data_IF_668576191291
#
_entry.id   IF_668576191291
#
_cell.length_a   1.000
_cell.length_b   1.000
_cell.length_c   1.000
_cell.angle_alpha   90.00
_cell.angle_beta   90.00
_cell.angle_gamma   90.00
#
_symmetry.space_group_name_H-M   'P 1'
#
loop_
_entity.id
_entity.type
_entity.pdbx_description
1 polymer ?
#
# COMPACT_ATOMS: atom_id res chain seq x y z
N UNK A 1 1.57 7.59 13.97
CA UNK A 1 -0.04 8.06 13.43
C UNK A 1 0.08 9.53 12.26
N UNK A 2 -0.44 9.04 11.26
CA UNK A 2 -0.96 10.07 10.09
C UNK A 2 -2.27 10.32 9.83
N UNK A 3 -2.67 11.56 9.35
CA UNK A 3 -3.74 12.08 8.85
C UNK A 3 -3.98 11.28 7.44
N UNK A 4 -4.99 10.65 7.28
CA UNK A 4 -5.75 10.29 5.57
C UNK A 4 -6.31 11.18 5.13
N UNK A 5 -6.76 11.56 3.92
CA UNK A 5 -7.31 12.52 3.23
C UNK A 5 -7.71 12.29 2.14
N UNK A 6 -9.32 12.61 1.56
CA UNK A 6 -9.10 12.63 -0.18
C UNK A 6 -8.33 13.53 -1.19
N UNK A 7 -8.19 13.22 -2.04
CA UNK A 7 -6.96 13.61 -3.02
C UNK A 7 -7.73 15.49 -3.42
N UNK A 8 -8.89 15.93 -4.04
CA UNK A 8 -9.53 16.49 -4.29
C UNK A 8 -9.94 17.66 -2.43
N UNK A 9 -9.61 17.31 -1.19
CA UNK A 9 -9.63 17.95 -0.16
C UNK A 9 -8.27 18.41 -0.06
N UNK A 10 -7.32 17.40 -0.10
CA UNK A 10 -6.11 18.13 -0.52
C UNK A 10 -5.70 18.98 -0.84
N UNK A 11 -5.76 18.84 -2.30
CA UNK A 11 -5.67 20.05 -3.31
C UNK A 11 -6.32 21.44 -2.61
N UNK A 12 -7.73 20.96 -2.16
CA UNK A 12 -8.54 22.80 -1.97
C UNK A 12 -7.76 23.54 -0.55
N UNK A 13 -6.75 22.53 0.22
CA UNK A 13 -6.04 23.64 1.21
C UNK A 13 -4.22 23.30 1.24
N UNK A 14 -4.25 22.79 -0.15
CA UNK A 14 -2.81 22.98 -0.77
C UNK A 14 -1.88 21.85 0.31
N UNK A 15 -2.82 20.70 0.90
CA UNK A 15 -1.43 19.87 1.15
C UNK A 15 -1.41 18.82 -0.06
N UNK A 16 0.36 18.18 0.35
CA UNK A 16 0.77 17.70 -0.89
C UNK A 16 1.49 16.31 -0.37
N UNK A 17 1.49 15.34 -1.26
CA UNK A 17 2.74 14.46 -1.07
C UNK A 17 3.56 14.15 -2.29
N UNK A 18 4.48 13.96 -1.68
CA UNK A 18 5.44 13.88 -3.23
C UNK A 18 6.67 12.32 -3.09
N UNK A 19 6.37 11.66 -4.24
CA UNK A 19 7.14 10.49 -4.54
C UNK A 19 8.77 10.82 -4.53
N UNK A 20 9.83 10.67 -3.68
CA UNK A 20 11.07 11.07 -3.71
C UNK A 20 11.42 9.75 -4.65
N UNK A 21 11.47 8.39 -3.63
CA UNK A 21 12.08 6.73 -4.33
C UNK A 21 10.86 5.86 -3.84
N UNK A 22 10.77 4.81 -4.18
CA UNK A 22 10.57 3.46 -4.13
C UNK A 22 10.58 3.34 -2.55
N UNK A 23 9.44 3.46 -1.45
CA UNK A 23 9.90 3.33 -0.34
C UNK A 23 9.74 4.93 0.31
N UNK A 24 9.94 5.80 -0.32
CA UNK A 24 10.00 7.19 0.46
C UNK A 24 9.30 8.38 0.02
N UNK A 25 8.47 8.37 0.47
CA UNK A 25 6.83 9.48 0.77
C UNK A 25 7.43 10.64 1.35
N UNK A 26 7.60 11.99 1.09
CA UNK A 26 7.64 13.38 1.53
C UNK A 26 6.01 13.79 1.73
N UNK A 27 5.60 14.28 2.68
CA UNK A 27 4.43 15.08 2.61
C UNK A 27 4.49 16.33 3.47
N UNK A 28 3.25 17.32 3.45
CA UNK A 28 3.41 18.40 4.60
C UNK A 28 2.67 17.66 5.67
N UNK A 29 2.72 18.70 6.45
CA UNK A 29 1.85 18.55 8.44
C UNK A 29 0.74 19.40 8.18
N UNK A 30 -0.89 18.73 8.60
CA UNK A 30 -1.51 19.90 9.17
C UNK A 30 -2.01 19.41 10.83
N UNK A 31 -2.51 20.96 10.97
CA UNK A 31 -3.02 21.35 11.66
C UNK A 31 -4.01 20.78 11.99
N UNK A 32 -4.65 20.10 12.73
CA UNK A 32 -5.84 19.38 12.93
C UNK A 32 -7.10 19.67 13.90
N UNK A 33 -7.90 20.27 13.99
CA UNK A 33 -8.78 21.16 15.69
C UNK A 33 -10.33 20.17 15.51
N UNK A 34 -10.42 20.22 17.40
CA UNK A 34 -11.71 19.40 17.24
C UNK A 34 -12.00 20.15 18.49
N UNK A 35 -13.08 21.08 18.94
CA UNK A 35 -13.50 21.45 19.76
C UNK A 35 -12.32 22.70 20.92
N UNK A 36 -11.62 23.14 20.06
CA UNK A 36 -10.80 23.88 20.21
C UNK A 36 -9.25 23.11 20.90
N UNK A 37 -9.29 21.60 21.11
CA UNK A 37 -7.87 21.13 20.89
C UNK A 37 -7.22 20.98 19.23
N UNK A 38 -5.67 20.92 19.14
CA UNK A 38 -5.23 21.20 17.87
C UNK A 38 -4.21 19.75 18.30
N UNK A 39 -3.75 19.04 16.89
CA UNK A 39 -2.54 18.31 17.04
C UNK A 39 -2.20 18.65 15.35
N UNK A 40 -0.92 18.97 15.50
CA UNK A 40 0.01 18.80 14.44
C UNK A 40 0.55 17.40 13.90
N UNK A 41 0.03 16.87 12.98
CA UNK A 41 -0.19 15.65 12.02
C UNK A 41 0.54 15.35 10.68
N UNK A 42 1.39 14.25 10.27
CA UNK A 42 1.51 14.90 9.00
C UNK A 42 0.41 13.52 7.95
N UNK A 43 0.24 14.34 6.95
CA UNK A 43 -0.86 13.52 6.08
C UNK A 43 -0.23 13.34 4.76
N UNK A 44 -1.26 11.54 5.00
CA UNK A 44 -0.96 10.71 3.66
C UNK A 44 -2.11 11.61 2.58
N UNK A 45 -2.49 11.64 1.57
CA UNK A 45 -3.47 11.62 0.76
C UNK A 45 -3.67 10.37 0.08
N UNK A 46 -5.05 9.85 0.29
CA UNK A 46 -5.04 8.10 0.08
C UNK A 46 -6.30 7.87 -0.68
N UNK A 47 -5.89 7.06 -1.77
CA UNK A 47 -6.91 7.02 -2.83
C UNK A 47 -8.15 6.50 -2.69
N UNK A 48 -9.35 6.96 -2.75
CA UNK A 48 -10.57 6.14 -2.55
C UNK A 48 -10.92 6.75 -1.28
N UNK A 49 -10.40 7.38 -0.66
CA UNK A 49 -10.80 8.73 0.72
C UNK A 49 -12.21 9.48 0.50
N UNK A 50 -12.95 8.94 1.03
CA UNK A 50 -14.40 9.91 1.00
C UNK A 50 -14.26 11.41 0.98
N UNK A 51 -14.66 12.10 0.18
CA UNK A 51 -14.23 13.61 0.62
C UNK A 51 -15.37 14.06 1.31
N UNK A 52 -14.90 14.90 2.20
CA UNK A 52 -14.95 16.07 3.30
C UNK A 52 -14.96 15.20 4.22
N UNK A 53 -14.23 14.25 4.33
CA UNK A 53 -14.01 13.33 5.29
C UNK A 53 -12.39 12.97 5.78
N UNK A 54 -12.21 13.02 7.10
CA UNK A 54 -10.52 12.46 7.34
C UNK A 54 -10.30 11.72 8.59
N UNK A 55 -9.30 10.87 8.67
CA UNK A 55 -8.99 9.82 8.98
C UNK A 55 -7.97 10.02 9.91
N UNK A 56 -7.73 9.65 11.39
CA UNK A 56 -6.59 9.92 12.15
C UNK A 56 -6.71 8.50 13.22
N UNK A 57 -5.38 8.01 13.02
CA UNK A 57 -5.81 6.29 13.87
C UNK A 57 -5.21 7.11 15.64
N UNK A 58 -5.98 6.30 16.51
CA UNK A 58 -5.86 6.27 17.91
C UNK A 58 -4.28 5.30 18.19
N UNK A 59 -3.92 5.28 19.16
CA UNK A 59 -2.72 4.12 20.20
C UNK A 59 -1.34 4.85 19.80
N UNK A 60 -0.93 5.84 19.14
CA UNK A 60 0.24 6.58 19.22
C UNK A 60 0.22 8.16 20.31
N UNK A 61 1.14 8.41 20.43
CA UNK A 61 1.98 9.48 20.77
C UNK A 61 2.10 9.13 22.63
N UNK A 62 2.28 7.50 22.62
CA UNK A 62 2.66 7.35 24.07
C UNK A 62 4.32 7.98 24.65
N UNK A 63 4.74 8.17 25.95
CA UNK A 63 5.79 8.61 25.96
C UNK A 63 6.39 8.06 27.15
N UNK A 64 5.79 7.10 27.92
CA UNK A 64 6.01 6.28 29.16
C UNK A 64 6.22 4.80 29.24
N UNK A 65 7.12 4.68 29.35
CA UNK A 65 7.74 2.75 29.64
C UNK A 65 7.93 2.74 28.00
N UNK A 66 8.28 3.40 27.16
CA UNK A 66 9.07 2.90 25.80
C UNK A 66 9.93 3.49 25.83
N UNK A 67 10.92 2.53 24.81
CA UNK A 67 12.31 3.15 24.32
C UNK A 67 12.19 4.20 23.70
N UNK A 68 12.77 5.25 23.57
CA UNK A 68 12.86 6.93 22.85
C UNK A 68 12.84 6.47 21.48
N UNK A 69 13.09 5.66 20.82
CA UNK A 69 13.07 5.10 19.14
C UNK A 69 11.03 5.03 18.69
N UNK A 70 10.56 3.69 19.69
CA UNK A 70 9.30 3.40 19.93
C UNK A 70 8.21 4.84 20.33
N UNK A 71 9.11 6.04 20.96
CA UNK A 71 7.87 7.05 21.12
C UNK A 71 7.37 7.53 19.91
N UNK A 72 6.46 7.68 18.79
CA UNK A 72 6.18 8.06 17.50
C UNK A 72 4.81 8.32 17.51
N UNK A 73 4.10 9.66 16.34
CA UNK A 73 3.59 10.15 16.20
C UNK A 73 2.81 10.78 17.70
N UNK A 74 1.58 11.14 17.70
CA UNK A 74 0.55 12.07 18.55
C UNK A 74 -0.29 11.35 19.23
N UNK A 75 -0.71 11.76 20.67
CA UNK A 75 -1.86 11.07 21.53
C UNK A 75 -3.25 11.88 20.56
N UNK A 76 -3.87 11.40 19.67
CA UNK A 76 -5.32 12.04 19.20
C UNK A 76 -6.30 11.38 19.70
N UNK A 77 -6.33 10.98 20.85
CA UNK A 77 -7.55 10.76 22.01
C UNK A 77 -8.04 12.17 22.31
N UNK A 78 -6.86 12.87 22.68
CA UNK A 78 -6.91 14.72 22.95
C UNK A 78 -8.05 14.70 22.28
N UNK A 79 -8.54 14.44 20.85
CA UNK A 79 -9.60 15.23 20.02
C UNK A 79 -10.63 14.02 19.74
N UNK A 80 -10.82 13.07 20.90
CA UNK A 80 -11.75 12.41 20.98
C UNK A 80 -12.42 12.93 21.97
N UNK A 81 -13.91 13.19 21.29
CA UNK A 81 -14.69 13.87 22.63
C UNK A 81 -16.19 12.91 22.53
N UNK A 82 -17.36 13.25 23.53
CA UNK A 82 -18.15 12.53 23.54
C UNK A 82 -18.36 10.77 23.18
N UNK A 83 -17.06 10.15 22.78
CA UNK A 83 -17.35 8.94 23.15
C UNK A 83 -18.01 8.93 21.26
N UNK A 84 -17.92 9.55 20.08
CA UNK A 84 -18.16 9.71 18.79
C UNK A 84 -17.07 9.19 17.59
N UNK A 85 -17.55 8.37 16.75
CA UNK A 85 -16.41 7.79 16.14
C UNK A 85 -16.32 8.75 15.24
N UNK A 86 -17.52 10.27 14.81
CA UNK A 86 -16.98 10.96 13.81
C UNK A 86 -17.20 12.23 14.34
N UNK A 87 -16.61 13.04 13.72
CA UNK A 87 -16.45 14.48 14.54
C UNK A 87 -16.14 15.71 13.49
N UNK A 88 -16.86 16.86 13.45
CA UNK A 88 -16.58 18.05 12.93
C UNK A 88 -14.88 18.57 12.96
N UNK A 89 -14.20 18.49 12.22
CA UNK A 89 -13.02 18.83 12.11
C UNK A 89 -12.41 20.29 11.32
N UNK A 90 -11.65 21.38 12.19
CA UNK A 90 -10.75 22.32 11.30
C UNK A 90 -9.69 21.70 10.85
N UNK A 91 -9.46 21.63 9.45
CA UNK A 91 -7.93 21.27 9.12
C UNK A 91 -7.63 22.80 8.72
N UNK A 92 -5.79 22.92 8.84
CA UNK A 92 -5.16 23.89 8.39
C UNK A 92 -4.07 23.12 7.85
N UNK A 93 -3.02 23.63 6.27
CA UNK A 93 -2.18 23.39 5.68
C UNK A 93 -0.78 24.16 6.72
N UNK A 94 -0.02 23.25 7.33
CA UNK A 94 1.15 23.70 7.43
C UNK A 94 2.40 23.19 6.68
N UNK A 95 3.44 23.91 6.14
CA UNK A 95 4.20 24.27 5.18
C UNK A 95 5.62 23.75 5.94
N UNK A 96 5.22 22.42 6.38
CA UNK A 96 6.73 21.95 6.92
C UNK A 96 6.52 20.37 6.13
N UNK A 97 7.77 19.86 6.23
CA UNK A 97 8.29 18.50 5.19
C UNK A 97 8.33 17.49 6.49
N UNK A 98 7.68 16.24 5.90
CA UNK A 98 7.59 15.19 7.00
C UNK A 98 8.18 13.83 6.00
N UNK A 99 8.78 13.40 6.60
CA UNK A 99 9.62 11.84 5.60
C UNK A 99 8.82 10.53 6.12
N UNK A 100 8.14 10.15 5.30
CA UNK A 100 7.75 8.70 5.40
C UNK A 100 8.45 7.47 4.99
N UNK A 101 8.20 6.41 5.66
CA UNK A 101 8.55 5.09 4.93
C UNK A 101 7.62 4.19 4.61
N UNK A 102 7.47 4.32 3.41
CA UNK A 102 6.35 3.18 2.92
C UNK A 102 6.90 2.03 2.30
N UNK A 103 6.58 1.20 2.97
CA UNK A 103 6.88 -0.40 2.23
C UNK A 103 6.00 -0.88 0.81
N UNK A 104 4.87 0.15 0.85
CA UNK A 104 4.33 -0.32 -0.81
C UNK A 104 3.74 1.58 -1.05
N UNK A 105 4.10 2.06 -2.18
CA UNK A 105 3.65 2.80 -2.98
C UNK A 105 2.91 2.15 -4.37
N UNK A 106 3.18 1.31 -4.66
CA UNK A 106 1.98 0.93 -5.64
C UNK A 106 0.97 1.04 -5.81
N UNK A 107 0.03 2.11 -5.88
CA UNK A 107 -1.22 2.14 -5.89
C UNK A 107 -1.79 2.13 -7.49
N UNK A 108 -1.49 2.09 -8.38
CA UNK A 108 -2.01 2.39 -9.69
C UNK A 108 -1.11 1.33 -10.67
N UNK A 109 -1.56 0.71 -11.43
CA UNK A 109 -1.00 -0.21 -12.23
C UNK A 109 -0.66 0.14 -13.70
N UNK A 110 -0.67 1.35 -13.55
CA UNK A 110 -0.11 2.26 -14.77
C UNK A 110 -0.05 1.90 -16.38
N UNK A 111 -1.50 2.04 -16.31
CA UNK A 111 -1.97 1.19 -17.71
C UNK A 111 -1.56 -0.29 -18.09
N UNK A 112 -1.34 -0.93 -17.27
CA UNK A 112 -1.08 -2.12 -17.59
C UNK A 112 -2.14 -3.10 -16.79
N UNK A 113 -3.13 -2.98 -17.39
CA UNK A 113 -4.39 -3.37 -16.75
C UNK A 113 -4.29 -4.77 -16.55
N UNK A 114 -3.81 -5.68 -17.98
CA UNK A 114 -3.46 -6.95 -17.51
C UNK A 114 -2.56 -7.68 -16.97
N UNK A 115 -1.95 -7.35 -16.18
CA UNK A 115 -1.27 -7.66 -15.26
C UNK A 115 -1.60 -8.93 -14.04
N UNK A 116 -3.00 -7.43 -13.37
CA UNK A 116 -3.44 -8.92 -12.52
C UNK A 116 -4.68 -9.12 -13.18
N UNK A 117 -4.97 -10.77 -13.52
CA UNK A 117 -6.12 -11.29 -14.04
C UNK A 117 -7.18 -11.23 -12.78
N UNK A 118 -8.00 -11.28 -13.37
CA UNK A 118 -9.77 -11.17 -12.84
C UNK A 118 -10.53 -12.19 -13.06
N UNK A 119 -11.03 -12.72 -12.55
CA UNK A 119 -12.40 -13.48 -13.17
C UNK A 119 -13.64 -13.66 -12.25
N UNK A 120 -14.78 -14.31 -12.48
CA UNK A 120 -16.13 -15.07 -11.68
C UNK A 120 -15.54 -15.87 -11.40
N UNK A 121 -16.69 -17.00 -10.45
CA UNK A 121 -16.51 -18.07 -10.69
C UNK A 121 -17.28 -19.01 -11.76
N UNK A 122 -18.27 -18.49 -11.90
CA UNK A 122 -19.09 -18.74 -13.56
C UNK A 122 -18.31 -18.75 -14.58
N UNK A 123 -17.77 -17.91 -14.47
CA UNK A 123 -16.56 -17.67 -15.95
C UNK A 123 -15.34 -18.52 -15.81
N UNK A 124 -14.57 -18.56 -15.11
CA UNK A 124 -13.93 -19.59 -14.98
C UNK A 124 -14.17 -21.03 -14.60
N UNK A 125 -15.42 -21.52 -14.36
CA UNK A 125 -16.07 -22.82 -14.31
C UNK A 125 -16.42 -23.01 -16.21
N UNK A 126 -16.92 -22.18 -16.92
CA UNK A 126 -17.70 -22.07 -17.83
C UNK A 126 -17.14 -21.89 -19.56
N UNK A 127 -15.75 -20.90 -19.14
CA UNK A 127 -15.09 -20.52 -20.33
C UNK A 127 -13.98 -21.02 -20.70
N UNK A 128 -13.42 -20.88 -21.19
CA UNK A 128 -11.99 -21.02 -21.76
C UNK A 128 -10.64 -19.97 -20.82
N UNK A 129 -9.33 -20.68 -20.41
CA UNK A 129 -8.60 -19.73 -20.09
C UNK A 129 -8.58 -18.54 -20.43
N UNK A 130 -8.93 -18.38 -21.83
CA UNK A 130 -8.52 -17.19 -22.82
C UNK A 130 -9.44 -16.12 -22.45
N UNK A 131 -10.92 -16.26 -21.84
CA UNK A 131 -11.22 -15.06 -21.54
C UNK A 131 -10.95 -14.47 -20.61
N UNK A 132 -10.32 -14.53 -19.68
CA UNK A 132 -9.71 -14.25 -18.25
C UNK A 132 -8.11 -14.29 -17.89
N UNK A 133 -7.41 -15.08 -18.75
CA UNK A 133 -6.24 -15.11 -19.12
C UNK A 133 -5.27 -14.78 -20.08
N UNK A 134 -5.45 -13.32 -21.01
CA UNK A 134 -4.84 -13.28 -21.92
C UNK A 134 -3.13 -13.07 -21.81
N UNK A 135 -2.79 -13.57 -22.98
CA UNK A 135 -1.24 -13.63 -22.76
C UNK A 135 -0.66 -12.19 -23.29
N UNK A 136 -0.09 -11.54 -22.80
CA UNK A 136 1.03 -10.36 -23.24
C UNK A 136 1.54 -10.70 -24.46
N UNK A 137 1.48 -9.87 -25.01
CA UNK A 137 2.34 -9.49 -26.74
C UNK A 137 3.28 -8.10 -26.95
N UNK A 138 4.67 -9.26 -27.40
CA UNK A 138 5.49 -8.08 -27.97
C UNK A 138 5.49 -7.98 -29.28
N UNK A 139 6.08 -6.85 -29.61
CA UNK A 139 6.45 -7.04 -31.17
C UNK A 139 7.43 -7.24 -31.82
N UNK A 140 8.16 -8.81 -32.28
CA UNK A 140 8.68 -9.14 -33.11
C UNK A 140 8.76 -9.03 -34.61
N UNK A 141 9.77 -8.30 -34.79
CA UNK A 141 9.93 -7.84 -36.28
C UNK A 141 8.75 -6.93 -37.07
N UNK A 142 8.15 -6.11 -35.82
CA UNK A 142 7.02 -5.74 -36.08
C UNK A 142 5.41 -6.38 -36.30
N UNK A 143 5.90 -7.80 -36.05
CA UNK A 143 4.63 -8.75 -35.73
C UNK A 143 4.14 -9.06 -34.04
N UNK A 144 2.78 -8.67 -33.86
CA UNK A 144 2.44 -9.04 -32.53
C UNK A 144 2.44 -10.69 -32.38
N UNK A 145 3.29 -10.74 -31.61
CA UNK A 145 3.86 -12.11 -30.89
C UNK A 145 3.33 -12.41 -29.48
N UNK A 146 2.81 -13.57 -29.34
CA UNK A 146 2.65 -13.94 -27.61
C UNK A 146 3.91 -14.03 -26.90
N UNK A 147 4.06 -13.84 -25.94
CA UNK A 147 5.31 -13.63 -25.53
C UNK A 147 5.81 -15.27 -24.77
N UNK A 148 4.61 -16.24 -24.69
CA UNK A 148 4.88 -17.78 -24.48
C UNK A 148 5.25 -18.15 -26.22
N UNK A 149 5.84 -17.33 -27.43
CA UNK A 149 5.77 -18.15 -28.23
C UNK A 149 7.33 -18.59 -28.23
N UNK A 150 7.94 -19.70 -28.77
CA UNK A 150 9.06 -19.99 -28.29
C UNK A 150 10.45 -19.04 -29.16
N UNK A 151 9.88 -18.17 -30.15
CA UNK A 151 10.52 -16.95 -30.92
C UNK A 151 10.92 -16.37 -29.93
N UNK A 152 10.20 -15.57 -29.37
CA UNK A 152 10.51 -14.69 -28.06
C UNK A 152 10.96 -15.06 -27.32
N UNK A 153 11.14 -16.44 -26.29
CA UNK A 153 11.66 -16.85 -25.20
C UNK A 153 13.15 -16.88 -25.23
N UNK A 154 13.50 -16.59 -24.26
CA UNK A 154 14.86 -16.80 -23.90
C UNK A 154 15.71 -17.98 -23.62
N UNK A 155 14.30 -18.57 -23.22
CA UNK A 155 14.99 -20.04 -22.48
C UNK A 155 13.79 -21.06 -23.14
N UNK A 156 15.18 -22.09 -22.50
CA UNK A 156 14.09 -23.23 -23.01
C UNK A 156 13.07 -23.40 -21.85
N UNK A 157 11.60 -24.48 -22.29
CA UNK A 157 10.82 -24.94 -21.08
C UNK A 157 11.36 -25.71 -20.04
N UNK A 158 10.43 -25.18 -19.11
CA UNK A 158 11.49 -26.29 -18.03
C UNK A 158 10.13 -27.51 -17.88
N UNK A 159 10.62 -28.71 -17.40
CA UNK A 159 10.41 -29.57 -17.49
C UNK A 159 9.36 -29.83 -15.99
N UNK A 160 8.14 -29.02 -16.26
CA UNK A 160 6.89 -29.46 -15.57
C UNK A 160 6.95 -30.69 -14.18
N UNK A 161 7.15 -31.97 -15.41
CA UNK A 161 6.90 -33.26 -14.75
C UNK A 161 7.93 -33.55 -13.98
N UNK A 162 8.92 -32.52 -13.63
CA UNK A 162 10.09 -32.95 -12.71
C UNK A 162 10.04 -32.07 -11.29
N UNK A 163 9.77 -32.45 -9.84
CA UNK A 163 9.46 -31.97 -8.15
C UNK A 163 8.22 -31.56 -8.52
N UNK A 164 8.22 -30.90 -7.74
CA UNK A 164 6.89 -30.17 -6.95
C UNK A 164 6.89 -28.60 -7.43
N UNK A 165 5.84 -28.76 -7.80
CA UNK A 165 5.19 -27.33 -8.33
C UNK A 165 4.25 -26.47 -7.49
N UNK A 166 5.01 -25.39 -6.66
CA UNK A 166 4.20 -24.85 -5.74
C UNK A 166 3.21 -23.83 -5.91
N UNK A 167 2.27 -23.17 -5.72
CA UNK A 167 1.29 -21.86 -5.66
C UNK A 167 0.66 -21.42 -4.07
N UNK A 168 0.71 -20.31 -4.05
CA UNK A 168 -0.46 -19.66 -2.82
C UNK A 168 -1.78 -19.22 -3.09
N UNK A 169 -2.57 -20.10 -2.29
CA UNK A 169 -3.82 -19.93 -2.60
C UNK A 169 -4.29 -19.13 -1.24
N UNK A 170 -5.28 -18.21 -1.45
CA UNK A 170 -5.70 -17.65 -0.39
C UNK A 170 -7.10 -17.06 -0.42
N UNK A 171 -7.64 -17.90 0.41
CA UNK A 171 -9.41 -17.61 0.45
C UNK A 171 -9.49 -16.05 1.42
N UNK A 172 -9.98 -14.52 0.35
CA UNK A 172 -10.01 -13.28 1.69
C UNK A 172 -11.06 -13.65 2.00
N UNK A 173 -11.98 -14.42 1.85
CA UNK A 173 -13.51 -14.32 2.61
C UNK A 173 -13.11 -15.26 4.46
N UNK A 174 -12.48 -15.49 4.31
CA UNK A 174 -11.65 -16.33 5.50
C UNK A 174 -10.39 -15.89 6.03
N UNK A 175 -9.67 -14.81 4.84
CA UNK A 175 -8.39 -14.24 5.58
C UNK A 175 -9.02 -13.32 7.07
N UNK A 176 -8.54 -13.36 7.72
CA UNK A 176 -8.35 -12.21 9.75
C UNK A 176 -7.35 -11.01 9.08
N UNK A 177 -5.87 -11.07 7.88
CA UNK A 177 -5.56 -9.93 7.85
C UNK A 177 -4.30 -10.44 9.32
N UNK A 178 -3.93 -11.91 9.49
CA UNK A 178 -3.00 -12.05 11.15
C UNK A 178 -1.67 -11.72 10.61
N UNK A 179 -1.13 -11.79 9.05
CA UNK A 179 0.46 -11.28 8.81
C UNK A 179 1.15 -12.67 9.07
N UNK A 180 0.56 -14.24 8.89
CA UNK A 180 1.17 -14.95 9.48
C UNK A 180 2.14 -15.80 8.23
N UNK A 181 1.55 -15.39 7.69
CA UNK A 181 1.92 -15.87 5.82
C UNK A 181 3.22 -14.84 5.66
N UNK A 182 2.79 -13.64 5.88
CA UNK A 182 4.23 -12.68 5.50
C UNK A 182 5.20 -12.80 6.62
N UNK A 183 4.94 -13.37 8.00
CA UNK A 183 6.11 -14.02 8.99
C UNK A 183 6.89 -15.19 8.58
N UNK A 184 6.21 -15.84 7.89
CA UNK A 184 6.32 -17.10 7.56
C UNK A 184 7.35 -16.90 6.09
N UNK A 185 7.11 -16.51 5.46
CA UNK A 185 7.67 -15.84 4.16
C UNK A 185 8.69 -14.92 4.62
N UNK A 186 8.76 -14.06 5.49
CA UNK A 186 10.16 -13.20 5.86
C UNK A 186 11.04 -14.39 6.48
N UNK A 187 10.80 -15.10 7.73
CA UNK A 187 11.67 -16.30 8.40
C UNK A 187 12.21 -17.67 7.19
N UNK A 188 11.77 -18.06 6.53
CA UNK A 188 12.06 -18.74 5.18
C UNK A 188 13.00 -18.19 4.40
N UNK A 189 12.80 -16.85 4.13
CA UNK A 189 13.90 -16.33 2.70
C UNK A 189 14.54 -15.34 3.46
N UNK A 190 14.68 -15.14 4.51
CA UNK A 190 15.82 -14.25 5.27
C UNK A 190 16.07 -13.10 4.93
N UNK A 191 14.36 -12.21 4.95
CA UNK A 191 13.96 -11.12 4.22
C UNK A 191 14.22 -10.19 5.76
N UNK A 192 15.40 -9.47 5.51
CA UNK A 192 15.65 -8.14 6.17
C UNK A 192 14.74 -7.45 6.92
N UNK A 193 14.50 -7.32 8.07
CA UNK A 193 13.83 -6.30 9.26
C UNK A 193 14.76 -5.07 9.10
N UNK A 194 14.52 -4.14 8.43
CA UNK A 194 15.16 -2.56 8.52
C UNK A 194 14.21 -1.68 8.78
N UNK A 195 14.80 -0.51 9.26
CA UNK A 195 13.85 0.70 9.73
C UNK A 195 14.05 1.86 8.68
N UNK A 196 13.24 2.96 9.23
CA UNK A 196 12.99 3.99 7.76
C UNK A 196 13.69 4.69 7.07
N UNK A 197 15.54 4.29 7.50
CA UNK A 197 16.03 5.23 6.93
C UNK A 197 16.48 3.76 5.59
N UNK A 198 16.75 2.84 5.48
CA UNK A 198 16.51 1.64 4.35
C UNK A 198 15.44 1.55 3.63
N UNK A 199 14.32 1.73 4.21
CA UNK A 199 12.98 1.61 3.25
C UNK A 199 13.03 2.76 2.50
N UNK A 200 13.51 3.83 3.31
CA UNK A 200 13.33 4.95 1.94
C UNK A 200 14.13 4.74 0.95
N UNK A 201 15.24 4.27 1.03
CA UNK A 201 16.30 3.96 0.39
C UNK A 201 16.22 2.72 -0.84
N UNK A 202 14.74 2.58 -1.01
CA UNK A 202 14.10 1.36 -1.75
C UNK A 202 14.59 -0.50 -1.47
N UNK A 203 14.73 -0.27 -0.24
CA UNK A 203 15.03 -1.61 0.51
C UNK A 203 13.33 -2.14 0.51
N UNK A 204 12.87 -3.56 0.04
CA UNK A 204 12.08 -4.24 0.14
C UNK A 204 11.79 -4.79 1.03
N UNK A 205 10.94 -4.58 1.94
CA UNK A 205 10.02 -5.59 2.92
C UNK A 205 9.14 -5.88 2.73
N UNK A 206 8.43 -7.09 2.78
CA UNK A 206 7.16 -7.86 3.00
C UNK A 206 7.13 -8.38 1.56
N UNK A 207 7.68 -9.24 1.26
CA UNK A 207 7.69 -9.58 -0.07
C UNK A 207 5.73 -10.28 -0.26
N UNK A 208 5.35 -10.56 0.59
CA UNK A 208 3.63 -10.66 0.00
C UNK A 208 3.24 -9.84 0.66
N UNK A 209 2.15 -9.28 -0.13
CA UNK A 209 1.38 -8.51 0.34
C UNK A 209 -0.03 -8.97 -0.12
N UNK A 210 -1.36 -9.08 0.91
CA UNK A 210 -2.20 -9.56 1.12
C UNK A 210 -3.10 -8.57 1.24
#
# INVERSE_FOLDING_TARGET
NYLTISKKDADQIGLKNYNVANGALDSNYALITVQGESLKVPVIIQPGQAEGSVGLAFGYGKTKALKKEMQVGVNAYKLYKGFNLSQNVKLESINENHEFACVQLHNTLMGRGDIIKETTLEVFNTKSAKHWNSVPKVSLNHIETPVTSPDVDLWDEFDRSIGHHFNLSIDLNACTGCGACVIACHAENNVPVVGKTEVRKSRDMHWLRI
#
